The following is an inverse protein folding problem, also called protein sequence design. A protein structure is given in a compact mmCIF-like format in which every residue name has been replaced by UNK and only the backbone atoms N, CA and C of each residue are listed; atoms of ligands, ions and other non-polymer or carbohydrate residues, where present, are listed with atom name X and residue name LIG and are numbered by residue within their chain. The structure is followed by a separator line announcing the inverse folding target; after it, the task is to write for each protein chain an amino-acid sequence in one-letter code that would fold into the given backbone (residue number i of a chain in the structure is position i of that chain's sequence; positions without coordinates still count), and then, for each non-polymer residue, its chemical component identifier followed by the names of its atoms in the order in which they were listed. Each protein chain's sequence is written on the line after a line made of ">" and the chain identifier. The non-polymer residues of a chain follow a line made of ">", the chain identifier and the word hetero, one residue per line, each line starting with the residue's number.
data_IF_447635002657
#
_entry.id   IF_447635002657
#
_cell.length_a   1.000
_cell.length_b   1.000
_cell.length_c   1.000
_cell.angle_alpha   90.00
_cell.angle_beta   90.00
_cell.angle_gamma   90.00
#
_symmetry.space_group_name_H-M   'P 1'
#
loop_
_entity.id
_entity.type
_entity.pdbx_description
1 polymer ?
#
# COMPACT_ATOMS: atom_id res chain seq x y z
N UNK A 1 17.16 -25.11 -2.17
CA UNK A 1 17.92 -25.54 -0.99
C UNK A 1 18.01 -27.25 -0.99
N UNK A 2 19.27 -27.70 -1.41
CA UNK A 2 19.64 -28.89 -1.30
C UNK A 2 20.26 -29.49 -0.39
N UNK A 3 19.96 -30.34 0.30
CA UNK A 3 20.64 -31.39 1.46
C UNK A 3 20.80 -29.64 2.89
N UNK A 4 20.47 -29.02 3.00
CA UNK A 4 20.45 -27.88 4.43
C UNK A 4 19.92 -28.58 5.30
N UNK A 5 20.68 -28.85 6.13
CA UNK A 5 20.28 -29.73 7.71
C UNK A 5 19.89 -28.61 8.49
N UNK A 6 18.54 -28.49 8.71
CA UNK A 6 17.49 -27.53 9.67
C UNK A 6 17.43 -27.82 11.14
N UNK A 7 18.32 -27.57 12.46
CA UNK A 7 17.71 -28.06 13.48
C UNK A 7 16.26 -28.04 13.78
N UNK A 8 16.51 -29.03 14.94
CA UNK A 8 14.47 -29.06 15.45
C UNK A 8 14.35 -27.16 16.02
N UNK A 9 15.15 -27.32 16.52
CA UNK A 9 15.10 -26.00 17.65
C UNK A 9 14.85 -24.38 16.98
N UNK A 10 15.30 -24.94 15.58
CA UNK A 10 14.87 -23.68 14.81
C UNK A 10 13.43 -23.47 13.93
N UNK A 11 12.84 -24.68 14.49
CA UNK A 11 11.36 -24.70 13.85
C UNK A 11 10.83 -23.53 14.68
N UNK A 12 9.62 -22.74 14.39
CA UNK A 12 9.05 -21.60 14.32
C UNK A 12 7.66 -22.30 14.69
N UNK A 13 7.20 -22.83 16.50
CA UNK A 13 5.90 -23.02 16.23
C UNK A 13 6.08 -24.90 16.44
N UNK A 14 4.56 -25.42 16.27
CA UNK A 14 4.82 -26.74 16.16
C UNK A 14 4.59 -26.98 14.51
N UNK A 15 4.88 -28.60 14.67
CA UNK A 15 4.58 -29.23 12.81
C UNK A 15 3.54 -29.17 12.44
N UNK A 16 3.74 -28.68 11.25
CA UNK A 16 2.42 -28.97 10.42
C UNK A 16 1.70 -27.69 10.59
N UNK A 17 1.87 -26.79 11.48
CA UNK A 17 1.06 -25.35 11.71
C UNK A 17 1.52 -24.13 10.85
N UNK A 18 2.55 -24.81 10.47
CA UNK A 18 3.30 -23.24 9.24
C UNK A 18 2.91 -22.08 8.71
N UNK A 19 1.55 -23.23 8.19
CA UNK A 19 0.61 -22.77 7.09
C UNK A 19 -0.10 -21.07 7.52
N UNK A 20 -0.79 -21.74 9.03
CA UNK A 20 -1.57 -20.97 9.57
C UNK A 20 -0.36 -19.91 10.38
N UNK A 21 0.60 -20.23 10.48
CA UNK A 21 2.00 -18.92 11.31
C UNK A 21 2.16 -18.15 9.92
N UNK A 22 2.11 -18.46 9.21
CA UNK A 22 2.55 -17.36 7.84
C UNK A 22 1.03 -16.52 7.59
N UNK A 23 -0.54 -17.39 7.50
CA UNK A 23 -1.55 -16.32 7.38
C UNK A 23 -1.55 -15.17 8.23
N UNK A 24 -1.19 -15.31 9.91
CA UNK A 24 -1.30 -14.80 10.58
C UNK A 24 -0.05 -13.76 10.40
N UNK A 25 0.84 -13.50 9.78
CA UNK A 25 1.82 -12.60 9.35
C UNK A 25 1.57 -12.01 8.18
N UNK A 26 0.47 -12.89 7.20
CA UNK A 26 0.31 -12.12 6.14
C UNK A 26 -0.38 -10.73 5.91
N UNK A 27 -1.24 -11.28 7.28
CA UNK A 27 -2.54 -10.15 7.12
C UNK A 27 -1.47 -8.82 7.46
N UNK A 28 -0.92 -8.34 8.72
CA UNK A 28 -0.35 -7.26 8.76
C UNK A 28 0.81 -6.49 7.69
N UNK A 29 1.12 -7.88 6.76
CA UNK A 29 1.98 -7.61 5.76
C UNK A 29 1.59 -6.69 4.57
N UNK A 30 0.23 -7.35 4.21
CA UNK A 30 -0.45 -6.35 3.08
C UNK A 30 -0.83 -5.32 4.03
N UNK A 31 -1.50 -4.58 5.33
CA UNK A 31 -1.49 -3.48 5.65
C UNK A 31 -0.22 -2.75 4.90
N UNK A 32 1.05 -3.18 5.32
CA UNK A 32 2.36 -2.44 5.06
C UNK A 32 2.26 -2.11 3.66
N UNK A 33 2.61 -3.37 2.76
CA UNK A 33 2.52 -2.90 1.82
C UNK A 33 1.29 -1.75 1.14
N UNK A 34 -0.07 -1.93 1.24
CA UNK A 34 -0.64 -0.92 1.21
C UNK A 34 -0.39 0.61 1.59
N UNK A 35 0.56 0.99 3.20
CA UNK A 35 1.04 1.83 3.41
C UNK A 35 1.51 2.23 2.53
N UNK A 36 2.33 1.84 2.30
CA UNK A 36 3.82 1.81 0.93
C UNK A 36 3.23 2.29 -0.18
N UNK A 37 2.74 1.63 -0.94
CA UNK A 37 1.75 2.03 -2.19
C UNK A 37 1.00 3.47 -1.86
N UNK A 38 0.25 3.60 -0.62
CA UNK A 38 -0.60 4.38 -0.69
C UNK A 38 0.42 5.87 -0.18
N UNK A 39 1.39 5.96 0.36
CA UNK A 39 2.44 6.99 0.43
C UNK A 39 3.02 7.26 -0.31
N UNK A 40 3.81 6.20 -1.89
CA UNK A 40 3.98 6.67 -3.20
C UNK A 40 3.40 7.65 -3.84
N UNK A 41 1.42 6.96 -3.99
CA UNK A 41 0.74 7.69 -4.73
C UNK A 41 0.43 9.26 -4.16
N UNK A 42 0.63 9.10 -2.69
CA UNK A 42 0.67 11.10 -2.15
C UNK A 42 1.60 11.80 -2.90
N UNK A 43 2.72 11.21 -2.74
CA UNK A 43 3.66 11.89 -3.52
C UNK A 43 4.09 11.95 -4.60
N UNK A 44 3.76 11.25 -5.68
CA UNK A 44 3.73 11.22 -6.67
C UNK A 44 2.80 12.66 -7.62
N UNK A 45 1.45 12.33 -6.66
CA UNK A 45 -0.12 13.27 -7.06
C UNK A 45 1.36 15.07 -6.38
N UNK A 46 1.39 14.89 -5.34
CA UNK A 46 2.15 16.01 -4.68
C UNK A 46 3.72 16.66 -5.50
N UNK A 47 4.09 15.83 -5.89
CA UNK A 47 5.38 16.05 -6.76
C UNK A 47 5.10 16.67 -8.62
N UNK A 48 3.71 16.06 -8.69
CA UNK A 48 3.00 16.63 -10.48
C UNK A 48 2.86 17.69 -10.22
N UNK A 49 2.44 18.44 -9.12
CA UNK A 49 2.04 20.06 -9.27
C UNK A 49 2.58 20.82 -9.92
N UNK A 50 3.79 21.32 -8.82
CA UNK A 50 4.64 21.98 -9.59
C UNK A 50 5.26 21.93 -10.66
N UNK A 51 5.01 20.74 -11.34
CA UNK A 51 5.58 20.14 -12.54
C UNK A 51 4.20 20.93 -13.51
N UNK A 52 3.30 20.80 -13.57
CA UNK A 52 2.36 20.90 -14.06
C UNK A 52 1.46 22.43 -13.98
N UNK A 53 2.28 22.96 -13.52
CA UNK A 53 2.16 24.87 -13.04
C UNK A 53 3.24 25.68 -13.63
N UNK A 54 4.44 24.68 -13.47
CA UNK A 54 5.59 25.70 -14.27
C UNK A 54 6.20 25.00 -15.97
N UNK A 55 5.04 24.44 -16.26
CA UNK A 55 5.85 23.81 -17.22
C UNK A 55 6.52 25.04 -18.85
N UNK A 56 7.64 25.23 -19.08
CA UNK A 56 8.20 26.03 -19.79
C UNK A 56 7.59 26.34 -21.05
N UNK A 57 7.76 25.06 -22.01
CA UNK A 57 7.11 25.21 -23.61
C UNK A 57 5.37 25.28 -23.10
N UNK A 58 4.73 25.57 -22.32
CA UNK A 58 3.34 26.24 -22.52
C UNK A 58 3.13 27.87 -22.15
N UNK A 59 1.85 27.90 -22.99
CA UNK A 59 1.26 29.59 -23.03
C UNK A 59 0.49 29.19 -21.88
N UNK A 60 -0.06 28.67 -21.19
CA UNK A 60 -0.64 28.80 -19.65
C UNK A 60 -0.23 27.32 -18.71
N UNK A 61 -0.41 27.50 -17.56
CA UNK A 61 -0.51 25.73 -17.23
C UNK A 61 -0.85 24.65 -17.55
N UNK A 62 -0.38 23.60 -17.91
CA UNK A 62 -0.57 22.38 -18.40
C UNK A 62 -1.79 21.89 -17.74
N UNK A 63 -1.45 22.13 -15.80
CA UNK A 63 -2.31 21.54 -15.24
C UNK A 63 -3.68 21.90 -15.54
N UNK A 64 -4.24 22.89 -16.44
CA UNK A 64 -5.64 23.38 -16.35
C UNK A 64 -6.07 22.55 -17.39
N UNK A 65 -5.47 21.67 -18.64
CA UNK A 65 -5.65 20.92 -19.00
C UNK A 65 -6.77 19.52 -18.64
N UNK A 66 -8.41 19.54 -19.03
CA UNK A 66 -8.96 18.27 -18.65
C UNK A 66 -8.62 17.05 -18.75
N UNK A 67 -7.81 16.93 -19.38
CA UNK A 67 -7.08 15.51 -19.97
C UNK A 67 -6.22 15.28 -18.66
N UNK A 68 -5.27 16.52 -18.02
CA UNK A 68 -4.80 16.01 -16.67
C UNK A 68 -5.49 16.04 -15.42
N UNK A 69 -6.49 16.92 -15.69
CA UNK A 69 -7.11 17.24 -14.43
C UNK A 69 -8.19 15.86 -13.60
N UNK A 70 -8.70 15.46 -14.28
CA UNK A 70 -9.52 14.09 -14.36
C UNK A 70 -9.18 13.26 -14.16
N UNK A 71 -7.99 12.57 -14.46
CA UNK A 71 -7.04 11.09 -14.12
C UNK A 71 -6.63 11.86 -12.92
N UNK A 72 -5.67 12.58 -12.77
CA UNK A 72 -5.76 13.31 -11.16
C UNK A 72 -6.55 13.54 -9.86
N UNK A 73 -8.11 13.94 -10.45
CA UNK A 73 -8.88 13.81 -9.29
C UNK A 73 -9.48 12.31 -9.64
N UNK A 74 -9.54 11.67 -9.90
CA UNK A 74 -9.40 9.99 -9.94
C UNK A 74 -8.44 9.32 -9.31
N UNK A 75 -7.43 9.68 -9.51
CA UNK A 75 -6.07 9.17 -8.95
C UNK A 75 -6.57 9.66 -7.10
N UNK A 76 -6.42 11.05 -6.92
CA UNK A 76 -6.68 11.00 -5.54
C UNK A 76 -7.99 10.54 -5.03
N UNK A 77 -8.94 10.48 -5.57
CA UNK A 77 -9.94 9.82 -4.65
C UNK A 77 -9.66 8.50 -4.43
N UNK A 78 -9.27 7.56 -5.48
CA UNK A 78 -8.52 6.41 -5.01
C UNK A 78 -7.88 6.14 -4.16
N UNK A 79 -6.72 6.99 -3.96
CA UNK A 79 -5.99 7.18 -3.01
C UNK A 79 -6.56 7.54 -1.67
N UNK A 80 -7.52 8.02 -1.44
CA UNK A 80 -8.33 8.59 -0.39
C UNK A 80 -9.12 7.43 0.53
N UNK A 81 -9.74 6.59 -0.59
CA UNK A 81 -10.71 5.09 -0.67
C UNK A 81 -10.01 4.46 0.13
N UNK A 82 -8.54 4.08 -0.71
CA UNK A 82 -7.51 2.65 -0.14
C UNK A 82 -7.32 3.59 1.19
N UNK A 83 -7.01 4.60 2.08
CA UNK A 83 -6.39 4.84 2.85
C UNK A 83 -7.59 4.54 4.12
N UNK A 84 -8.65 4.59 3.58
CA UNK A 84 -10.30 4.36 4.50
C UNK A 84 -10.03 3.12 4.84
N UNK A 85 -9.61 2.21 3.64
CA UNK A 85 -9.76 0.61 3.67
C UNK A 85 -8.25 0.26 4.66
N UNK A 86 -7.61 0.85 4.00
CA UNK A 86 -6.31 0.11 5.13
C UNK A 86 -6.79 0.78 6.51
N UNK A 87 -7.19 1.77 6.82
CA UNK A 87 -7.49 2.26 8.25
C UNK A 87 -8.39 1.51 9.09
N UNK A 88 -9.36 1.23 8.68
CA UNK A 88 -10.19 0.04 8.82
C UNK A 88 -9.41 -1.33 8.90
N UNK A 89 -8.95 -1.69 7.90
CA UNK A 89 -7.77 -2.89 8.11
C UNK A 89 -7.24 -3.03 9.50
N UNK A 90 -5.76 -1.77 9.60
CA UNK A 90 -5.24 -1.31 10.39
C UNK A 90 -5.50 -1.76 11.87
N UNK A 91 -7.08 -0.63 12.08
CA UNK A 91 -8.39 -0.77 13.67
C UNK A 91 -8.38 -2.55 13.78
N UNK A 92 -9.28 -3.10 12.93
CA UNK A 92 -9.54 -4.30 13.34
C UNK A 92 -8.35 -5.27 13.62
N UNK A 93 -6.92 -5.71 13.14
CA UNK A 93 -5.30 -5.83 13.31
C UNK A 93 -5.47 -5.20 15.30
N UNK A 94 -5.83 -4.42 15.10
CA UNK A 94 -4.77 -3.42 16.54
C UNK A 94 -5.73 -3.65 17.72
N UNK A 95 -7.21 -4.04 17.65
CA UNK A 95 -8.29 -4.58 17.98
C UNK A 95 -8.54 -6.27 18.14
N UNK A 96 -7.19 -6.98 17.97
CA UNK A 96 -7.87 -8.66 17.64
C UNK A 96 -9.19 -9.54 16.96
N UNK A 97 -9.48 -8.33 16.28
CA UNK A 97 -10.40 -8.46 15.19
C UNK A 97 -9.99 -9.08 13.60
N UNK A 98 -10.88 -10.18 13.11
CA UNK A 98 -10.47 -10.84 11.81
C UNK A 98 -10.69 -9.58 10.97
N UNK A 99 -9.90 -9.43 10.43
CA UNK A 99 -8.94 -8.11 9.15
C UNK A 99 -9.04 -8.94 7.76
N UNK A 100 -8.53 -10.08 7.79
CA UNK A 100 -8.75 -11.13 6.85
C UNK A 100 -9.84 -11.20 6.50
N UNK A 101 -10.19 -11.06 4.75
CA UNK A 101 -11.37 -12.40 4.12
C UNK A 101 -10.86 -13.66 3.61
#
# INVERSE_FOLDING_TARGET
>A
IDDLMVPIEDRVGEEGKGFKYILDGLNPERMLIAAEALGIGRLNTTRSLPYLTAFSNATRPIGMNQGLQFPLADSLARLDAAELVLRKATWLYDNGKPCGR
#
